data_IF_786720438280
#
_entry.id   IF_786720438280
#
_cell.length_a   1.000
_cell.length_b   1.000
_cell.length_c   1.000
_cell.angle_alpha   90.00
_cell.angle_beta   90.00
_cell.angle_gamma   90.00
#
_symmetry.space_group_name_H-M   'P 1'
#
loop_
_entity.id
_entity.type
_entity.pdbx_description
1 polymer ?
#
# COMPACT_ATOMS: atom_id res chain seq x y z
N UNK A 1 -9.94 0.60 -6.46
CA UNK A 1 -9.00 0.36 -5.91
C UNK A 1 -9.55 0.86 -4.67
N UNK A 2 -9.47 0.14 -3.31
CA UNK A 2 -9.46 0.84 -2.04
C UNK A 2 -8.22 0.68 -1.25
N UNK A 3 -7.78 1.70 -0.60
CA UNK A 3 -6.70 2.39 0.75
C UNK A 3 -7.71 2.03 1.75
N UNK A 4 -7.10 0.74 2.26
CA UNK A 4 -7.54 0.39 4.15
C UNK A 4 -6.30 1.13 5.09
N UNK A 5 -7.06 1.82 5.63
CA UNK A 5 -6.46 2.99 6.81
C UNK A 5 -6.95 2.48 8.31
N UNK A 6 -6.08 2.80 9.13
CA UNK A 6 -6.77 2.82 10.48
C UNK A 6 -8.34 4.05 10.43
N UNK A 7 -8.07 4.66 9.91
CA UNK A 7 -9.30 5.68 10.10
C UNK A 7 -10.47 5.24 9.48
N UNK A 8 -10.40 4.37 8.38
CA UNK A 8 -11.54 3.67 7.14
C UNK A 8 -10.67 3.35 6.09
N UNK A 9 -12.07 3.20 5.22
CA UNK A 9 -11.47 2.72 3.72
C UNK A 9 -11.84 4.25 2.90
N UNK A 10 -10.86 4.30 2.03
CA UNK A 10 -10.68 5.29 1.26
C UNK A 10 -10.80 4.86 -0.30
N UNK A 11 -11.49 5.63 -1.41
CA UNK A 11 -11.18 5.06 -2.90
C UNK A 11 -9.92 5.52 -3.03
N UNK A 12 -9.17 5.18 -3.91
CA UNK A 12 -7.65 5.64 -4.40
C UNK A 12 -8.26 6.51 -6.03
N UNK A 13 -7.59 7.44 -5.96
CA UNK A 13 -7.72 8.35 -7.68
C UNK A 13 -6.69 7.68 -8.49
N UNK A 14 -7.95 7.72 -9.74
CA UNK A 14 -6.88 6.88 -10.86
C UNK A 14 -5.88 7.54 -11.44
N UNK A 15 -5.51 8.60 -10.60
CA UNK A 15 -4.43 9.41 -11.28
C UNK A 15 -3.26 8.97 -10.13
N UNK A 16 -3.64 9.31 -8.73
CA UNK A 16 -2.59 8.17 -7.81
C UNK A 16 -2.45 6.74 -8.49
N UNK A 17 -3.51 6.19 -8.34
CA UNK A 17 -3.59 4.40 -8.68
C UNK A 17 -2.33 4.48 -9.99
N UNK A 18 -2.07 4.99 -10.90
CA UNK A 18 -1.37 5.15 -12.08
C UNK A 18 0.26 5.52 -11.42
N UNK A 19 0.64 5.99 -10.43
CA UNK A 19 1.62 6.12 -9.93
C UNK A 19 2.29 5.77 -8.70
N UNK A 20 1.31 4.10 -8.28
CA UNK A 20 1.92 3.35 -7.54
C UNK A 20 2.61 2.18 -8.14
N UNK A 21 3.45 1.91 -7.28
CA UNK A 21 4.93 1.28 -7.93
C UNK A 21 3.72 -0.24 -7.90
N UNK A 22 4.24 -1.36 -9.36
CA UNK A 22 3.30 -2.36 -9.40
C UNK A 22 4.05 -3.83 -8.53
N UNK A 23 3.55 -3.40 -7.19
CA UNK A 23 4.05 -4.85 -5.98
C UNK A 23 2.92 -5.82 -6.40
N UNK A 24 2.99 -7.20 -6.27
CA UNK A 24 2.10 -8.25 -6.13
C UNK A 24 1.67 -7.89 -4.62
N UNK A 25 0.13 -8.59 -4.38
CA UNK A 25 -0.94 -8.61 -3.29
C UNK A 25 0.26 -9.48 -2.27
N UNK A 26 0.49 -8.73 -1.07
CA UNK A 26 0.97 -9.01 0.32
C UNK A 26 0.21 -10.64 0.75
N UNK A 27 1.28 -11.66 0.91
CA UNK A 27 0.69 -13.07 1.67
C UNK A 27 -0.25 -13.01 2.34
N UNK A 28 -1.15 -13.65 2.40
CA UNK A 28 -2.11 -13.79 3.53
C UNK A 28 -1.96 -14.70 4.44
N UNK A 29 -1.60 -14.73 5.93
CA UNK A 29 -0.90 -16.02 6.69
C UNK A 29 -1.90 -16.67 7.28
N UNK A 30 -3.32 -16.20 7.16
CA UNK A 30 -4.41 -17.08 7.39
C UNK A 30 -5.32 -17.80 6.58
N UNK A 31 -4.64 -17.81 5.29
CA UNK A 31 -5.21 -18.45 4.17
C UNK A 31 -4.66 -19.95 3.94
N UNK A 32 -5.20 -20.66 3.25
CA UNK A 32 -5.48 -22.36 3.11
C UNK A 32 -3.58 -22.40 2.64
N UNK A 33 -3.43 -21.55 1.31
CA UNK A 33 -2.25 -21.47 0.26
C UNK A 33 -1.09 -19.84 0.75
N UNK A 34 -0.89 -19.48 2.44
CA UNK A 34 -0.26 -18.47 2.57
C UNK A 34 1.36 -18.79 2.50
N UNK A 35 1.94 -20.25 2.60
CA UNK A 35 2.76 -20.63 2.66
C UNK A 35 3.21 -20.72 0.94
N UNK A 36 2.76 -20.97 0.20
CA UNK A 36 2.74 -20.89 -1.28
C UNK A 36 2.85 -19.08 -1.86
N UNK A 37 1.95 -18.58 -0.81
CA UNK A 37 2.18 -16.66 -1.23
C UNK A 37 3.58 -16.02 -0.56
N UNK A 38 4.11 -16.77 0.37
CA UNK A 38 4.91 -16.37 0.99
C UNK A 38 5.89 -16.30 0.25
N UNK A 39 6.14 -17.70 -0.49
CA UNK A 39 7.18 -17.87 -1.45
C UNK A 39 7.38 -17.62 -2.59
N UNK A 40 6.03 -17.40 -3.13
CA UNK A 40 5.84 -16.33 -4.83
C UNK A 40 6.26 -14.91 -4.60
N UNK A 41 5.86 -14.31 -3.34
CA UNK A 41 6.52 -13.08 -2.87
C UNK A 41 7.56 -12.94 -2.71
N UNK A 42 8.25 -13.75 -1.87
CA UNK A 42 10.00 -14.04 -1.84
C UNK A 42 11.02 -14.11 -2.83
N UNK A 43 10.04 -14.75 -3.89
CA UNK A 43 10.88 -15.07 -5.25
C UNK A 43 10.52 -13.61 -6.17
N UNK A 44 9.42 -12.87 -5.78
CA UNK A 44 9.89 -11.80 -6.66
C UNK A 44 10.37 -10.76 -5.98
N UNK A 45 10.74 -10.59 -4.82
CA UNK A 45 11.30 -9.30 -4.59
C UNK A 45 13.12 -10.28 -5.01
N UNK A 46 12.97 -11.61 -4.70
CA UNK A 46 14.72 -11.82 -5.45
C UNK A 46 15.02 -11.34 -6.62
N UNK A 47 13.94 -11.56 -7.44
CA UNK A 47 13.81 -11.77 -8.96
C UNK A 47 14.63 -10.04 -9.48
N UNK A 48 14.57 -8.79 -8.95
CA UNK A 48 15.51 -7.74 -9.23
C UNK A 48 15.22 -6.92 -7.72
N UNK A 49 16.27 -6.28 -7.45
CA UNK A 49 16.41 -5.42 -5.94
C UNK A 49 15.72 -4.06 -6.39
N UNK A 50 15.27 -3.72 -7.48
CA UNK A 50 14.12 -2.82 -7.44
C UNK A 50 12.82 -3.12 -7.28
N UNK A 51 12.45 -4.30 -7.13
CA UNK A 51 11.25 -4.71 -6.55
C UNK A 51 11.16 -4.67 -4.84
N UNK A 52 12.08 -4.73 -4.29
CA UNK A 52 12.67 -3.89 -2.97
C UNK A 52 12.34 -2.91 -2.75
N UNK A 53 12.79 -2.38 -3.60
CA UNK A 53 12.65 -0.10 -3.66
C UNK A 53 11.29 -0.39 -3.89
N UNK A 54 10.44 -0.88 -4.29
CA UNK A 54 9.43 -0.28 -5.23
C UNK A 54 8.01 -0.99 -3.86
N UNK A 55 8.46 -1.80 -3.05
CA UNK A 55 7.65 -2.70 -2.05
C UNK A 55 7.63 -1.64 -0.89
N UNK A 56 8.63 -1.22 -0.81
CA UNK A 56 8.95 -0.32 0.82
C UNK A 56 8.88 1.02 -0.18
N UNK A 57 8.88 1.50 -1.11
CA UNK A 57 7.77 2.98 -1.54
C UNK A 57 6.56 2.60 -1.30
N UNK A 58 5.51 1.37 -1.45
CA UNK A 58 4.23 1.41 -1.17
C UNK A 58 3.86 1.20 0.14
N UNK A 59 4.94 0.78 0.79
CA UNK A 59 4.80 0.76 2.28
C UNK A 59 4.98 2.00 2.61
N UNK A 60 5.94 2.97 2.35
CA UNK A 60 6.32 4.36 3.12
C UNK A 60 4.72 5.09 2.73
N UNK A 61 4.31 5.14 1.17
CA UNK A 61 3.02 5.81 1.15
C UNK A 61 1.77 5.43 2.01
N UNK A 62 1.44 4.29 1.82
CA UNK A 62 0.64 3.76 2.77
C UNK A 62 0.34 4.33 3.80
N UNK A 63 1.79 4.36 4.52
CA UNK A 63 2.13 4.92 6.32
C UNK A 63 1.56 6.21 6.22
N UNK A 64 2.39 7.28 4.96
CA UNK A 64 1.96 8.43 5.02
C UNK A 64 0.41 8.57 4.51
N UNK A 65 0.16 7.87 4.32
CA UNK A 65 -2.15 7.95 3.67
C UNK A 65 -2.61 7.66 5.15
N UNK A 66 -2.13 6.87 6.00
CA UNK A 66 -2.68 6.78 7.25
C UNK A 66 -2.22 7.40 8.15
N UNK A 67 -1.16 8.12 8.38
CA UNK A 67 -1.09 9.44 8.98
C UNK A 67 -1.89 10.74 8.67
N UNK A 68 -1.86 10.81 7.44
CA UNK A 68 -3.06 11.75 6.80
C UNK A 68 -4.45 11.70 7.28
N UNK A 69 -5.12 10.38 7.05
CA UNK A 69 -6.14 10.01 6.84
C UNK A 69 -6.86 9.93 8.63
N UNK A 70 -5.56 9.73 9.40
CA UNK A 70 -5.72 10.01 11.10
C UNK A 70 -5.95 11.41 11.11
N UNK A 71 -5.03 11.55 10.76
CA UNK A 71 -4.87 13.63 10.97
C UNK A 71 -6.30 14.45 10.21
N UNK A 72 -7.06 14.21 9.16
CA UNK A 72 -8.22 14.41 9.03
C UNK A 72 -9.21 13.91 9.53
N UNK A 73 -9.08 12.87 9.79
CA UNK A 73 -10.49 12.60 11.01
C UNK A 73 -10.51 12.99 12.49
N UNK A 74 -8.78 13.85 12.71
CA UNK A 74 -8.88 14.43 14.06
C UNK A 74 -9.41 15.91 13.92
N UNK A 75 -9.01 16.20 12.98
CA UNK A 75 -9.80 17.54 12.39
C UNK A 75 -11.15 18.24 12.06
N UNK A 76 -11.65 16.31 12.05
CA UNK A 76 -13.43 16.93 11.51
C UNK A 76 -12.75 17.15 10.06
N UNK A 77 -12.46 16.76 9.08
CA UNK A 77 -12.45 17.55 7.26
C UNK A 77 -12.25 15.98 6.46
N UNK A 78 -13.02 16.16 5.40
CA UNK A 78 -12.86 14.89 4.31
C UNK A 78 -11.39 14.84 4.39
N UNK A 79 -10.77 13.16 3.95
CA UNK A 79 -9.51 12.94 3.65
C UNK A 79 -9.68 12.38 2.30
N UNK A 80 -8.79 12.97 1.51
CA UNK A 80 -8.86 12.70 -0.36
C UNK A 80 -7.29 11.82 -0.32
N UNK A 81 -7.34 10.55 -0.37
CA UNK A 81 -6.06 10.19 -0.76
C UNK A 81 -4.80 10.50 -1.79
N UNK A 82 -3.44 11.01 -1.33
CA UNK A 82 -2.81 11.83 -2.28
C UNK A 82 -1.64 10.79 -2.89
N UNK A 83 -0.63 11.36 -3.93
CA UNK A 83 0.02 10.59 -4.11
C UNK A 83 1.64 11.03 -3.10
N UNK A 84 1.46 12.07 -1.88
CA UNK A 84 2.02 12.09 -0.78
C UNK A 84 2.81 10.84 0.11
N UNK A 85 4.14 10.62 -0.25
CA UNK A 85 4.98 9.25 -0.01
C UNK A 85 5.44 8.07 -0.61
N UNK A 86 5.36 8.79 -2.19
CA UNK A 86 5.62 7.94 -2.82
C UNK A 86 7.19 8.87 -3.81
N UNK A 87 7.59 9.47 -3.01
CA UNK A 87 9.16 10.01 -3.21
C UNK A 87 10.01 8.87 -3.07
#
# INVERSE_FOLDING_TARGET
MILSTSSGDFPIPADVARQLPNVPALPDTAAPNARLQIEDFRHWLDASPEHAIDYERLRRWHLVQDELAAQAKAENRPFVVSDDGLE
#
